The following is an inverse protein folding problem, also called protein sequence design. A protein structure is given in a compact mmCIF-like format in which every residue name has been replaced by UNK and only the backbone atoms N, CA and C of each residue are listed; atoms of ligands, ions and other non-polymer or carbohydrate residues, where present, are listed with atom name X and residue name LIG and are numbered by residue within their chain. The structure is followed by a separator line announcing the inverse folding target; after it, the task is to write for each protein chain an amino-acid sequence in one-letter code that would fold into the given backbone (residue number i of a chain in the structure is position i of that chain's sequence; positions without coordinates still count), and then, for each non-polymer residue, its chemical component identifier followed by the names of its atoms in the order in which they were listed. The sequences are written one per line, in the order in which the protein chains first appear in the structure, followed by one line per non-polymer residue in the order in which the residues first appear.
data_IF_938073302882
#
_entry.id   IF_938073302882
#
_cell.length_a   1.000
_cell.length_b   1.000
_cell.length_c   1.000
_cell.angle_alpha   90.00
_cell.angle_beta   90.00
_cell.angle_gamma   90.00
#
_symmetry.space_group_name_H-M   'P 1'
#
loop_
_entity.id
_entity.type
_entity.pdbx_description
1 polymer ?
#
# COMPACT_ATOMS: atom_id res chain seq x y z
N UNK A 1 24.34 3.68 -4.32
CA UNK A 1 23.31 3.93 -5.07
C UNK A 1 22.70 2.44 -5.54
N UNK A 2 21.77 2.41 -4.94
CA UNK A 2 20.86 1.33 -4.88
C UNK A 2 19.82 1.58 -6.26
N UNK A 3 20.36 0.91 -7.54
CA UNK A 3 19.21 0.90 -7.93
C UNK A 3 18.29 0.15 -8.06
N UNK A 4 16.84 0.29 -8.67
CA UNK A 4 15.40 -0.21 -8.39
C UNK A 4 15.67 -1.74 -8.89
N UNK A 5 15.51 -2.59 -7.85
CA UNK A 5 15.27 -3.96 -7.92
C UNK A 5 14.47 -4.53 -9.06
N UNK A 6 14.43 -5.75 -9.78
CA UNK A 6 13.24 -6.00 -10.06
C UNK A 6 12.37 -6.22 -9.04
N UNK A 7 11.09 -5.88 -9.40
CA UNK A 7 10.09 -6.05 -8.73
C UNK A 7 9.90 -7.46 -8.07
N UNK A 8 10.22 -7.57 -6.65
CA UNK A 8 9.72 -9.76 -6.06
C UNK A 8 8.09 -9.79 -5.77
N UNK A 9 7.52 -10.90 -6.83
CA UNK A 9 6.54 -11.34 -6.66
C UNK A 9 6.41 -12.11 -6.02
N UNK A 10 5.12 -12.74 -4.84
CA UNK A 10 4.84 -13.13 -4.36
C UNK A 10 3.32 -13.87 -4.53
N UNK A 11 3.57 -15.55 -3.83
CA UNK A 11 2.21 -16.13 -4.43
C UNK A 11 1.15 -16.18 -3.63
N UNK A 12 0.26 -15.97 -3.96
CA UNK A 12 -0.68 -15.93 -2.45
C UNK A 12 -1.64 -17.04 -2.76
N UNK A 13 -1.59 -18.28 -1.90
CA UNK A 13 -2.23 -19.33 -2.26
C UNK A 13 -3.82 -19.52 -1.71
N UNK A 14 -4.42 -20.16 -2.00
CA UNK A 14 -6.06 -20.66 -1.07
C UNK A 14 -5.97 -21.78 -0.52
N UNK A 15 -6.19 -21.29 1.05
CA UNK A 15 -5.90 -21.85 2.05
C UNK A 15 -7.13 -23.59 1.88
N UNK A 16 -7.66 -23.82 1.25
CA UNK A 16 -8.57 -24.97 1.15
C UNK A 16 -8.00 -25.72 -0.17
N UNK A 17 -7.00 -24.96 -1.38
CA UNK A 17 -6.80 -26.15 -1.72
C UNK A 17 -5.04 -25.98 -2.26
N UNK A 18 -4.70 -25.54 -1.77
CA UNK A 18 -3.06 -25.14 -1.77
C UNK A 18 -2.72 -24.42 -3.12
N UNK A 19 -3.27 -24.44 -4.06
CA UNK A 19 -3.13 -23.93 -5.42
C UNK A 19 -2.99 -21.72 -5.26
N UNK A 20 -2.44 -21.82 -6.12
CA UNK A 20 -1.98 -20.33 -6.50
C UNK A 20 -3.63 -19.81 -7.07
N UNK A 21 -3.46 -18.57 -6.01
CA UNK A 21 -4.88 -17.96 -6.28
C UNK A 21 -4.79 -16.22 -6.91
N UNK A 22 -3.48 -15.92 -6.90
CA UNK A 22 -3.24 -15.27 -7.16
C UNK A 22 -1.87 -14.47 -7.11
N UNK A 23 -0.98 -13.05 -7.47
CA UNK A 23 0.54 -13.04 -7.34
C UNK A 23 0.58 -11.59 -6.79
N UNK A 24 1.30 -11.17 -5.81
CA UNK A 24 1.35 -10.12 -5.17
C UNK A 24 3.04 -9.47 -5.50
N UNK A 25 3.25 -7.66 -5.92
CA UNK A 25 4.18 -7.87 -6.26
C UNK A 25 4.85 -6.79 -4.44
N UNK A 26 5.73 -7.37 -4.25
CA UNK A 26 6.32 -7.14 -2.86
C UNK A 26 7.45 -5.79 -3.16
N UNK A 27 6.79 -4.98 -2.17
CA UNK A 27 7.25 -3.57 -2.08
C UNK A 27 9.06 -3.42 -1.82
N UNK A 28 9.81 -2.66 -2.19
CA UNK A 28 11.14 -2.46 -1.49
C UNK A 28 10.95 -1.21 -0.54
N UNK A 29 11.84 -0.77 -0.03
CA UNK A 29 12.81 0.01 1.24
C UNK A 29 12.18 1.35 0.53
N UNK A 30 12.37 1.50 -1.14
CA UNK A 30 12.12 2.92 -1.61
C UNK A 30 10.66 3.00 -1.44
N UNK A 31 9.96 1.65 -2.16
CA UNK A 31 8.55 2.07 -2.04
C UNK A 31 7.32 2.38 -0.87
N UNK A 32 8.67 1.95 0.64
CA UNK A 32 7.98 2.41 1.59
C UNK A 32 8.13 3.99 2.10
N UNK A 33 9.00 4.25 1.60
CA UNK A 33 9.53 5.52 2.06
C UNK A 33 8.82 6.63 1.16
N UNK A 34 8.42 6.29 0.41
CA UNK A 34 7.74 6.66 -0.91
C UNK A 34 6.19 6.85 -0.39
N UNK A 35 5.31 5.77 -0.36
CA UNK A 35 4.58 5.75 0.80
C UNK A 35 4.06 6.75 2.07
N UNK A 36 5.37 6.51 2.86
CA UNK A 36 5.14 7.55 3.98
C UNK A 36 5.82 8.66 3.79
N UNK A 37 6.52 9.06 3.06
CA UNK A 37 6.44 10.32 2.71
C UNK A 37 5.31 11.21 2.45
N UNK A 38 4.44 10.69 1.50
CA UNK A 38 3.23 10.58 0.88
C UNK A 38 1.86 10.70 1.68
N UNK A 39 1.91 10.33 2.60
CA UNK A 39 0.88 10.12 3.34
C UNK A 39 1.10 10.96 4.77
N UNK A 40 1.85 11.11 5.22
CA UNK A 40 3.20 12.27 5.99
C UNK A 40 2.34 14.14 5.54
N UNK A 41 2.80 14.16 3.76
CA UNK A 41 1.94 15.16 3.44
C UNK A 41 0.90 15.32 3.02
N UNK A 42 -0.26 14.03 2.90
CA UNK A 42 -1.57 14.34 2.97
C UNK A 42 -1.99 14.41 4.13
N UNK A 43 -1.28 13.83 5.33
CA UNK A 43 -2.40 14.25 6.72
C UNK A 43 -2.24 14.96 7.17
N UNK A 44 -2.02 16.25 7.16
CA UNK A 44 -2.60 17.77 7.63
C UNK A 44 -4.35 18.14 7.06
N UNK A 45 -3.81 17.82 5.49
CA UNK A 45 -5.15 18.30 4.84
C UNK A 45 -6.11 17.08 5.30
N UNK A 46 -6.00 16.27 5.08
CA UNK A 46 -6.79 15.33 5.67
C UNK A 46 -6.88 15.09 6.96
N UNK A 47 -6.62 15.63 7.72
CA UNK A 47 -7.13 16.04 9.26
C UNK A 47 -8.26 16.94 9.58
N UNK A 48 -7.26 18.12 8.65
CA UNK A 48 -8.26 19.18 8.91
C UNK A 48 -9.96 19.02 8.27
N UNK A 49 -9.92 18.12 7.13
CA UNK A 49 -10.98 17.91 6.65
C UNK A 49 -12.23 17.73 7.03
N UNK A 50 -13.57 18.02 7.44
CA UNK A 50 -14.75 17.65 8.08
C UNK A 50 -14.85 16.90 8.57
N UNK A 51 -14.86 15.99 9.69
CA UNK A 51 -15.07 14.69 10.49
C UNK A 51 -16.23 14.21 9.61
N UNK A 52 -17.41 14.15 9.10
CA UNK A 52 -18.55 13.75 8.34
C UNK A 52 -18.33 13.68 6.62
N UNK A 53 -17.59 14.47 6.31
CA UNK A 53 -16.79 14.69 4.95
C UNK A 53 -16.13 13.22 4.88
N UNK A 54 -15.07 12.99 5.91
CA UNK A 54 -13.92 11.63 5.77
C UNK A 54 -15.09 10.39 6.13
N UNK A 55 -15.93 10.54 6.54
CA UNK A 55 -16.56 9.23 7.07
C UNK A 55 -17.45 8.65 6.11
N UNK A 56 -17.85 10.30 4.34
CA UNK A 56 -18.52 9.52 3.48
C UNK A 56 -17.26 8.95 2.63
N UNK A 57 -15.70 9.33 2.57
CA UNK A 57 -15.34 7.89 2.06
C UNK A 57 -14.94 6.69 2.46
N UNK A 58 -14.87 6.79 3.93
CA UNK A 58 -14.83 5.12 4.23
C UNK A 58 -16.17 4.31 4.25
N UNK A 59 -17.40 4.79 4.03
CA UNK A 59 -18.74 4.77 4.30
C UNK A 59 -19.85 4.87 3.04
#
# INVERSE_FOLDING_TARGET
MISADPAWIGDVFDPNTGQIQARVTLGTQADLDRAVAAAQAAQPAWAATNPQRRARVMF
#
